data_IF_149597119887
#
_entry.id   IF_149597119887
#
_cell.length_a   1.000
_cell.length_b   1.000
_cell.length_c   1.000
_cell.angle_alpha   90.00
_cell.angle_beta   90.00
_cell.angle_gamma   90.00
#
_symmetry.space_group_name_H-M   'P 1'
#
loop_
_entity.id
_entity.type
_entity.pdbx_description
1 polymer ?
#
# COMPACT_ATOMS: atom_id res chain seq x y z
N UNK A 1 -16.90 0.16 31.39
CA UNK A 1 -16.47 -0.88 30.40
C UNK A 1 -14.82 -0.04 30.66
N UNK A 2 -14.02 -0.63 31.41
CA UNK A 2 -12.44 -0.76 30.98
C UNK A 2 -12.03 -1.09 29.86
N UNK A 3 -11.32 -0.25 28.75
CA UNK A 3 -10.86 -0.56 27.95
C UNK A 3 -9.28 -1.06 28.25
N UNK A 4 -9.35 -2.37 27.96
CA UNK A 4 -7.62 -2.68 28.82
C UNK A 4 -6.58 -2.32 27.93
N UNK A 5 -6.82 -1.56 26.73
CA UNK A 5 -5.45 -1.09 25.89
C UNK A 5 -5.51 0.50 25.67
N UNK A 6 -5.60 1.74 26.05
CA UNK A 6 -6.00 2.60 25.90
C UNK A 6 -4.94 3.01 24.27
N UNK A 7 -3.72 2.17 24.11
CA UNK A 7 -2.64 2.75 22.74
C UNK A 7 -3.05 1.88 21.82
N UNK A 8 -4.07 0.80 21.71
CA UNK A 8 -3.95 -0.32 20.94
C UNK A 8 -4.27 0.14 19.39
N UNK A 9 -4.86 1.63 19.47
CA UNK A 9 -5.72 2.34 18.33
C UNK A 9 -4.47 3.57 17.66
N UNK A 10 -3.26 3.20 18.24
CA UNK A 10 -2.46 4.43 17.56
C UNK A 10 -1.51 3.60 16.60
N UNK A 11 -1.22 2.36 16.56
CA UNK A 11 -0.72 2.05 15.50
C UNK A 11 -1.71 1.10 14.47
N UNK A 12 -1.87 1.15 13.49
CA UNK A 12 -2.39 -0.25 12.66
C UNK A 12 -1.41 -0.37 11.65
N UNK A 13 -1.65 -1.76 11.32
CA UNK A 13 -1.25 -2.05 10.21
C UNK A 13 -1.82 -2.04 8.43
N UNK A 14 -1.83 -1.64 7.30
CA UNK A 14 -2.15 -2.16 6.09
C UNK A 14 -1.86 -2.69 5.45
N UNK A 15 -2.14 -3.32 4.60
CA UNK A 15 -1.71 -4.47 3.72
C UNK A 15 -2.49 -4.39 2.17
N UNK A 16 -1.78 -3.35 1.35
CA UNK A 16 -2.39 -3.18 -0.46
C UNK A 16 -1.41 -4.19 -1.09
N UNK A 17 -2.44 -4.51 -2.57
CA UNK A 17 -1.67 -5.25 -3.44
C UNK A 17 -0.75 -3.57 -4.31
N UNK A 18 0.79 -3.37 -4.46
CA UNK A 18 1.15 -3.28 -5.55
C UNK A 18 0.72 -3.64 -6.76
N UNK A 19 -0.21 -3.07 -7.89
CA UNK A 19 -0.86 -2.54 -9.12
C UNK A 19 0.53 -2.18 -9.63
N UNK A 20 1.12 -3.29 -10.40
CA UNK A 20 2.12 -2.90 -11.61
C UNK A 20 3.15 -3.86 -12.09
N UNK A 21 3.21 -4.13 -13.81
CA UNK A 21 3.55 -5.21 -13.94
C UNK A 21 5.40 -4.76 -14.40
N UNK A 22 6.61 -5.73 -13.73
CA UNK A 22 7.48 -5.25 -14.24
C UNK A 22 8.27 -6.52 -15.12
N UNK A 23 8.45 -6.20 -15.72
CA UNK A 23 9.28 -7.20 -16.83
C UNK A 23 10.85 -6.82 -17.30
N UNK A 24 11.44 -7.71 -17.03
CA UNK A 24 13.18 -7.58 -17.41
C UNK A 24 14.03 -8.52 -18.11
N UNK A 25 14.35 -8.27 -19.46
CA UNK A 25 15.39 -9.43 -19.88
C UNK A 25 16.74 -9.59 -19.34
N UNK A 26 17.22 -10.42 -18.65
CA UNK A 26 18.92 -10.73 -18.66
C UNK A 26 19.39 -11.44 -20.38
N UNK A 27 18.48 -11.47 -21.09
CA UNK A 27 19.52 -11.88 -22.90
C UNK A 27 20.36 -10.91 -22.80
N UNK A 28 21.76 -11.41 -22.79
CA UNK A 28 22.75 -10.17 -23.25
C UNK A 28 23.65 -9.48 -22.46
N UNK A 29 23.29 -9.75 -21.02
CA UNK A 29 24.09 -9.49 -19.93
C UNK A 29 24.73 -10.80 -19.55
N UNK A 30 26.04 -10.48 -19.33
CA UNK A 30 27.71 -10.71 -18.62
C UNK A 30 27.45 -12.06 -18.01
N UNK A 31 25.88 -11.33 -16.89
CA UNK A 31 25.99 -12.32 -15.08
C UNK A 31 24.58 -11.66 -15.50
N UNK A 32 23.74 -13.17 -15.59
CA UNK A 32 22.24 -13.25 -15.06
C UNK A 32 21.77 -12.54 -13.47
N UNK A 33 22.39 -10.97 -13.40
CA UNK A 33 21.97 -10.68 -12.17
C UNK A 33 21.20 -8.94 -12.50
N UNK A 34 20.82 -8.62 -12.44
CA UNK A 34 19.34 -7.35 -12.26
C UNK A 34 19.66 -6.66 -11.26
N UNK A 35 20.59 -5.70 -10.76
CA UNK A 35 21.10 -4.47 -9.91
C UNK A 35 19.92 -3.08 -10.10
N UNK A 36 19.59 -2.70 -9.13
CA UNK A 36 18.75 -1.15 -8.95
C UNK A 36 17.73 -0.99 -9.77
N UNK A 37 17.14 -2.09 -10.36
CA UNK A 37 15.60 -2.03 -10.88
C UNK A 37 14.72 -1.25 -9.85
N UNK A 38 14.31 -0.39 -10.02
CA UNK A 38 12.69 -0.05 -9.03
C UNK A 38 11.30 -0.59 -9.17
N UNK A 39 11.68 -1.37 -8.30
CA UNK A 39 10.23 -2.02 -7.96
C UNK A 39 9.00 -1.54 -7.35
N UNK A 40 9.17 -0.23 -6.60
CA UNK A 40 8.11 0.38 -5.81
C UNK A 40 8.20 1.76 -5.49
N UNK A 41 7.72 2.64 -5.58
CA UNK A 41 7.78 3.93 -4.53
C UNK A 41 7.00 4.29 -3.90
N UNK A 42 6.83 5.22 -2.85
CA UNK A 42 6.03 5.10 -1.99
C UNK A 42 6.30 6.62 -1.81
N UNK A 43 5.15 7.59 -1.86
CA UNK A 43 5.03 9.13 -1.60
C UNK A 43 5.03 9.21 -0.18
N UNK A 44 5.83 10.29 0.37
CA UNK A 44 6.08 10.74 1.57
C UNK A 44 4.48 11.72 2.31
N UNK A 45 3.49 12.06 0.82
CA UNK A 45 1.85 12.51 1.27
C UNK A 45 1.23 11.45 1.98
N UNK A 46 1.99 10.19 2.05
CA UNK A 46 0.76 8.97 2.79
C UNK A 46 1.94 8.96 4.10
N UNK A 47 1.20 8.03 4.97
CA UNK A 47 1.57 7.42 6.47
C UNK A 47 2.35 6.23 5.91
N UNK A 48 2.27 5.94 4.51
CA UNK A 48 3.15 4.23 4.78
C UNK A 48 4.26 4.29 5.13
N UNK A 49 4.90 5.07 4.97
CA UNK A 49 6.28 5.61 5.75
C UNK A 49 6.75 5.81 6.85
N UNK A 50 5.50 5.84 7.92
CA UNK A 50 5.62 6.57 9.32
C UNK A 50 5.89 6.09 10.02
N UNK A 51 6.19 4.68 10.10
CA UNK A 51 6.58 4.16 11.05
C UNK A 51 7.49 3.00 10.90
N UNK A 52 6.99 2.14 10.14
CA UNK A 52 7.83 0.97 9.04
C UNK A 52 7.34 0.50 8.36
N UNK A 53 7.53 0.31 7.10
CA UNK A 53 7.05 0.06 5.64
C UNK A 53 7.55 -1.70 5.58
N UNK A 54 6.77 -2.45 4.96
CA UNK A 54 7.47 -4.44 4.34
C UNK A 54 6.74 -4.23 3.09
N UNK A 55 7.28 -4.68 2.15
CA UNK A 55 7.29 -5.01 0.69
C UNK A 55 7.35 -6.78 0.22
N UNK A 56 6.35 -7.18 0.22
CA UNK A 56 6.76 -8.77 -0.54
C UNK A 56 7.04 -8.36 -1.88
N UNK A 57 8.11 -8.95 -2.30
CA UNK A 57 8.35 -9.05 -3.97
C UNK A 57 8.69 -10.47 -4.09
N UNK A 58 7.95 -11.08 -5.29
CA UNK A 58 7.75 -12.57 -6.09
C UNK A 58 8.39 -12.18 -7.31
N UNK A 59 9.82 -12.68 -7.80
CA UNK A 59 10.04 -12.96 -9.21
C UNK A 59 10.12 -14.27 -9.71
N UNK A 60 9.12 -14.11 -10.84
CA UNK A 60 8.76 -15.16 -11.79
C UNK A 60 9.85 -15.53 -12.82
N UNK A 61 10.21 -16.83 -12.97
CA UNK A 61 11.15 -16.73 -13.84
C UNK A 61 10.26 -17.60 -15.01
N UNK A 62 10.12 -16.96 -16.45
CA UNK A 62 9.20 -17.26 -17.27
C UNK A 62 9.80 -17.47 -18.51
N UNK A 63 8.86 -18.08 -19.63
CA UNK A 63 9.66 -18.65 -21.14
C UNK A 63 9.50 -17.34 -21.75
N UNK A 64 10.39 -17.37 -22.78
CA UNK A 64 9.83 -16.22 -23.76
C UNK A 64 8.49 -15.48 -24.22
N UNK A 65 7.82 -16.25 -24.59
CA UNK A 65 6.41 -16.26 -24.69
C UNK A 65 5.90 -15.67 -23.82
N UNK A 66 5.83 -15.78 -22.53
CA UNK A 66 5.31 -15.27 -21.29
C UNK A 66 5.95 -13.97 -21.44
N UNK A 67 7.18 -13.74 -21.21
CA UNK A 67 8.07 -12.34 -21.16
C UNK A 67 7.48 -11.28 -22.17
N UNK A 68 7.18 -12.25 -23.23
CA UNK A 68 6.63 -11.10 -24.18
C UNK A 68 5.26 -10.70 -24.53
N UNK A 69 4.17 -11.23 -23.94
CA UNK A 69 2.60 -11.33 -23.27
C UNK A 69 2.58 -10.46 -22.26
N UNK A 70 3.59 -10.52 -21.34
CA UNK A 70 3.88 -9.18 -19.80
C UNK A 70 4.38 -7.73 -20.23
N UNK A 71 5.44 -7.90 -21.21
CA UNK A 71 5.89 -6.79 -21.53
C UNK A 71 5.20 -6.25 -22.72
N UNK A 72 3.97 -6.30 -22.93
CA UNK A 72 3.33 -5.90 -23.68
C UNK A 72 2.05 -5.46 -23.20
N UNK A 73 1.76 -6.04 -22.60
CA UNK A 73 1.03 -5.57 -20.99
C UNK A 73 1.42 -4.54 -20.16
N UNK A 74 2.59 -4.26 -20.19
CA UNK A 74 3.22 -3.48 -19.17
C UNK A 74 3.01 -1.60 -19.81
N UNK A 75 3.50 -1.80 -21.51
CA UNK A 75 3.89 -0.91 -22.45
C UNK A 75 2.15 -0.51 -22.40
N UNK A 76 1.37 -0.87 -22.70
CA UNK A 76 -0.06 -0.48 -22.85
C UNK A 76 -0.30 -0.38 -21.51
N UNK A 77 -0.68 -0.47 -20.47
CA UNK A 77 -0.62 -0.02 -19.46
C UNK A 77 0.68 1.03 -19.02
N UNK A 78 1.54 1.45 -18.89
CA UNK A 78 2.32 2.24 -18.78
C UNK A 78 2.08 3.48 -19.82
N UNK A 79 1.04 3.90 -20.83
CA UNK A 79 0.83 4.55 -22.06
C UNK A 79 -0.56 5.41 -21.80
N UNK A 80 -1.40 4.49 -20.55
CA UNK A 80 -2.67 5.00 -20.24
C UNK A 80 -2.84 6.41 -19.11
N UNK A 81 -3.01 7.52 -20.24
CA UNK A 81 -2.77 8.99 -19.54
C UNK A 81 -1.86 9.98 -20.24
N UNK A 82 -1.38 8.77 -21.19
CA UNK A 82 -0.08 9.98 -22.18
C UNK A 82 -1.25 10.55 -22.92
N UNK A 83 -0.65 12.00 -22.99
CA UNK A 83 -1.48 12.60 -24.66
C UNK A 83 -1.30 12.36 -25.94
N UNK A 84 -0.31 11.53 -26.16
CA UNK A 84 0.31 10.54 -26.99
C UNK A 84 0.04 8.96 -27.05
N UNK A 85 -1.08 8.44 -26.48
CA UNK A 85 -1.14 6.93 -26.20
C UNK A 85 -1.18 6.29 -27.75
N UNK A 86 -0.28 5.16 -27.94
CA UNK A 86 -0.58 4.36 -29.03
C UNK A 86 -1.72 3.75 -28.87
N UNK A 87 -2.05 3.06 -30.16
CA UNK A 87 -3.37 2.51 -30.07
C UNK A 87 -3.09 1.13 -29.86
N UNK A 88 -3.86 0.65 -28.36
CA UNK A 88 -3.19 -0.72 -27.97
C UNK A 88 -3.65 -1.45 -28.69
N UNK A 89 -2.96 -2.51 -29.20
CA UNK A 89 -3.25 -3.45 -30.10
C UNK A 89 -3.82 -4.98 -28.97
N UNK A 90 -4.74 -6.07 -29.71
CA UNK A 90 -4.98 -6.91 -29.10
C UNK A 90 -3.54 -8.12 -28.49
N UNK A 91 -3.08 -8.26 -27.21
CA UNK A 91 -2.50 -9.06 -26.60
C UNK A 91 -3.13 -10.56 -26.75
N UNK A 92 -2.56 -10.97 -27.00
CA UNK A 92 -3.68 -12.73 -27.33
C UNK A 92 -2.34 -13.49 -26.63
N UNK A 93 -3.01 -14.12 -25.27
CA UNK A 93 -2.84 -15.09 -24.42
C UNK A 93 -2.41 -16.34 -25.44
N UNK A 94 -2.24 -17.71 -24.46
CA UNK A 94 -2.05 -18.90 -25.20
C UNK A 94 -3.13 -19.73 -24.47
N UNK A 95 -4.29 -19.25 -23.84
CA UNK A 95 -5.41 -20.11 -23.43
C UNK A 95 -6.67 -19.92 -24.71
N UNK A 96 -7.48 -21.10 -25.15
CA UNK A 96 -8.05 -21.01 -26.17
C UNK A 96 -9.46 -22.02 -25.70
N UNK A 97 -10.57 -21.32 -26.66
CA UNK A 97 -12.03 -21.79 -26.21
C UNK A 97 -12.29 -23.30 -27.01
N UNK A 98 -12.23 -24.06 -26.15
CA UNK A 98 -12.32 -25.60 -26.78
C UNK A 98 -14.08 -25.14 -27.44
N UNK A 99 -15.39 -24.65 -27.40
CA UNK A 99 -15.92 -24.28 -28.22
C UNK A 99 -16.38 -23.36 -29.20
N UNK A 100 -15.87 -21.98 -28.92
CA UNK A 100 -15.58 -21.62 -30.48
C UNK A 100 -13.98 -20.96 -30.47
N UNK A 101 -13.24 -22.00 -31.09
CA UNK A 101 -11.79 -21.09 -31.78
C UNK A 101 -11.77 -19.75 -32.32
N UNK A 102 -12.85 -19.32 -32.64
CA UNK A 102 -13.24 -17.94 -32.68
C UNK A 102 -13.25 -16.17 -31.81
N UNK A 103 -13.37 -17.27 -30.46
CA UNK A 103 -13.76 -16.66 -29.60
C UNK A 103 -12.44 -15.89 -28.77
N UNK A 104 -12.09 -14.57 -28.53
CA UNK A 104 -10.80 -14.45 -27.93
C UNK A 104 -11.14 -14.61 -26.67
N UNK A 105 -10.15 -15.09 -25.85
CA UNK A 105 -10.04 -15.58 -24.16
C UNK A 105 -9.13 -14.40 -23.89
N UNK A 106 -9.07 -13.90 -22.64
CA UNK A 106 -8.10 -12.66 -22.32
C UNK A 106 -7.91 -14.08 -21.28
N UNK A 107 -6.31 -12.99 -21.05
CA UNK A 107 -5.41 -13.79 -20.33
C UNK A 107 -4.59 -14.59 -20.74
N UNK A 108 -3.21 -15.12 -19.66
CA UNK A 108 -2.19 -15.67 -19.67
C UNK A 108 -1.95 -16.94 -18.85
N UNK A 109 -2.27 -18.22 -18.99
CA UNK A 109 -1.58 -19.57 -18.82
C UNK A 109 -0.51 -19.69 -18.23
N UNK A 110 0.34 -19.06 -17.09
CA UNK A 110 1.79 -18.83 -16.72
C UNK A 110 1.87 -20.57 -15.53
N UNK A 111 3.28 -21.35 -16.09
CA UNK A 111 3.45 -22.14 -15.17
C UNK A 111 5.43 -21.66 -14.65
N UNK A 112 5.66 -21.14 -14.00
CA UNK A 112 6.72 -20.22 -13.36
C UNK A 112 7.92 -20.68 -12.47
N UNK A 113 8.94 -21.22 -12.19
CA UNK A 113 9.50 -21.04 -10.58
C UNK A 113 9.16 -19.38 -10.06
N UNK A 114 9.25 -19.31 -8.66
CA UNK A 114 9.31 -18.39 -8.05
C UNK A 114 9.99 -18.39 -6.82
N UNK A 115 10.47 -16.92 -6.56
CA UNK A 115 11.32 -16.92 -5.64
C UNK A 115 11.15 -15.48 -4.75
N UNK A 116 10.84 -15.65 -3.55
CA UNK A 116 9.69 -14.84 -2.83
C UNK A 116 10.87 -14.02 -2.11
N UNK A 117 10.93 -12.78 -2.41
CA UNK A 117 11.65 -12.13 -0.75
C UNK A 117 10.31 -10.88 -0.03
N UNK A 118 10.39 -10.67 1.29
CA UNK A 118 10.13 -9.42 2.35
C UNK A 118 11.23 -8.84 2.42
N UNK A 119 10.77 -7.45 2.36
CA UNK A 119 12.04 -6.35 2.17
C UNK A 119 11.34 -5.67 3.23
N UNK A 120 11.98 -4.58 4.39
CA UNK A 120 11.34 -3.90 5.17
C UNK A 120 12.60 -2.83 5.26
N UNK A 121 11.69 -1.28 5.77
CA UNK A 121 12.19 0.06 5.49
C UNK A 121 11.50 0.15 6.58
N UNK A 122 12.54 1.05 7.54
CA UNK A 122 12.47 1.79 8.66
C UNK A 122 11.88 3.01 8.77
N UNK A 123 11.14 3.83 8.91
CA UNK A 123 10.74 5.35 8.87
C UNK A 123 12.38 5.94 8.87
N UNK A 124 11.82 6.46 7.49
CA UNK A 124 13.23 7.69 7.34
C UNK A 124 13.92 8.43 8.50
N UNK A 125 14.74 8.93 8.72
CA UNK A 125 14.88 9.91 9.57
C UNK A 125 15.00 11.45 8.33
N UNK A 126 13.89 12.31 9.69
CA UNK A 126 13.41 13.38 9.49
C UNK A 126 14.21 14.52 8.71
N UNK A 127 15.45 14.33 8.87
CA UNK A 127 16.49 15.25 8.85
C UNK A 127 16.75 15.00 6.83
N UNK A 128 16.58 13.60 6.68
CA UNK A 128 16.67 13.14 5.50
C UNK A 128 15.61 13.19 4.35
N UNK A 129 14.02 13.09 4.90
CA UNK A 129 13.48 12.59 3.78
C UNK A 129 11.81 13.58 4.86
N UNK A 130 11.37 15.04 4.27
CA UNK A 130 10.24 15.76 5.03
C UNK A 130 8.95 14.37 4.40
N UNK A 131 7.78 14.81 5.65
CA UNK A 131 6.62 14.47 5.21
C UNK A 131 5.52 15.17 5.02
N UNK A 132 4.40 14.87 4.04
CA UNK A 132 3.46 16.42 3.76
C UNK A 132 1.98 15.45 3.94
N UNK A 133 2.31 14.26 4.99
CA UNK A 133 0.87 13.91 4.81
C UNK A 133 0.52 15.13 6.52
N UNK A 134 -0.51 14.97 6.53
CA UNK A 134 -1.39 15.92 7.92
C UNK A 134 -1.37 15.27 8.71
N UNK A 135 -0.52 15.93 10.07
CA UNK A 135 -0.92 15.71 11.48
C UNK A 135 -1.12 16.38 12.42
N UNK A 136 -1.88 15.47 13.45
CA UNK A 136 -2.93 15.90 13.92
C UNK A 136 -2.36 16.63 15.35
N UNK A 137 -2.51 18.28 15.28
CA UNK A 137 -2.72 19.29 16.16
C UNK A 137 -3.66 19.20 16.42
N UNK A 138 -3.63 19.78 18.11
CA UNK A 138 -4.25 20.05 19.39
C UNK A 138 -4.72 21.47 19.09
N UNK A 139 -5.59 21.86 18.91
CA UNK A 139 -6.47 23.46 18.90
C UNK A 139 -7.53 23.81 19.80
N UNK A 140 -7.62 24.88 20.27
CA UNK A 140 -8.79 25.44 21.17
C UNK A 140 -10.15 24.46 21.00
N UNK A 141 -10.28 24.30 19.86
CA UNK A 141 -11.72 23.78 18.93
C UNK A 141 -11.75 22.11 19.93
N UNK A 142 -10.39 21.81 20.00
CA UNK A 142 -10.58 20.17 20.38
C UNK A 142 -10.69 20.17 21.85
N UNK A 143 -10.56 21.19 22.82
CA UNK A 143 -10.61 21.13 24.40
C UNK A 143 -12.07 21.48 24.48
N UNK A 144 -12.80 22.29 23.90
CA UNK A 144 -14.03 23.23 23.80
C UNK A 144 -14.56 21.81 23.90
N UNK A 145 -14.50 20.94 22.17
CA UNK A 145 -15.09 19.87 22.47
C UNK A 145 -15.45 18.91 23.40
N UNK A 146 -14.01 18.45 24.05
CA UNK A 146 -14.30 17.94 24.92
C UNK A 146 -14.83 18.61 26.39
N UNK A 147 -15.30 19.45 26.33
CA UNK A 147 -15.93 20.22 27.26
C UNK A 147 -17.71 20.21 27.09
N UNK A 148 -17.81 19.44 25.96
CA UNK A 148 -19.23 18.96 25.10
C UNK A 148 -19.03 17.66 25.14
N UNK A 149 -18.74 16.87 25.68
CA UNK A 149 -18.29 15.89 24.96
C UNK A 149 -20.25 15.12 25.78
N UNK A 150 -20.33 15.38 26.89
CA UNK A 150 -21.62 14.73 26.99
C UNK A 150 -22.98 15.25 26.76
N UNK A 151 -23.00 16.02 25.36
CA UNK A 151 -23.93 16.38 24.79
C UNK A 151 -24.06 15.96 23.10
N UNK A 152 -22.72 14.96 22.67
CA UNK A 152 -22.67 14.34 21.33
C UNK A 152 -24.13 13.17 21.99
N UNK A 153 -24.04 12.72 20.41
CA UNK A 153 -25.55 11.83 19.81
C UNK A 153 -24.92 10.47 20.65
N UNK A 154 -25.49 9.65 21.34
CA UNK A 154 -25.14 7.88 22.02
C UNK A 154 -24.76 7.32 20.31
N UNK A 155 -25.11 7.11 19.71
CA UNK A 155 -24.66 7.15 18.13
C UNK A 155 -23.38 7.09 17.80
N UNK A 156 -22.57 8.45 18.17
CA UNK A 156 -21.16 8.47 18.01
C UNK A 156 -20.61 7.82 18.90
N UNK A 157 -20.95 6.97 19.91
CA UNK A 157 -20.10 6.30 21.10
C UNK A 157 -19.84 5.15 20.52
N UNK A 158 -18.02 4.62 20.49
CA UNK A 158 -17.44 5.24 21.28
C UNK A 158 -16.96 6.50 20.97
N UNK A 159 -16.50 7.25 21.83
CA UNK A 159 -15.41 8.40 21.55
C UNK A 159 -13.70 8.36 22.32
N UNK A 160 -13.00 8.42 21.38
CA UNK A 160 -11.38 8.34 21.65
C UNK A 160 -11.45 9.93 22.62
N UNK A 161 -10.33 9.86 23.04
CA UNK A 161 -9.90 11.12 23.75
C UNK A 161 -8.55 11.43 23.91
N UNK A 162 -7.69 12.70 24.12
CA UNK A 162 -6.32 12.84 25.07
C UNK A 162 -6.56 13.25 25.62
N UNK A 163 -5.01 13.68 26.22
CA UNK A 163 -5.12 14.41 26.91
C UNK A 163 -3.24 15.48 26.34
N UNK A 164 -3.50 16.36 26.62
CA UNK A 164 -2.08 17.62 25.96
C UNK A 164 -1.42 17.26 26.95
N UNK A 165 0.30 17.67 26.45
CA UNK A 165 0.93 18.13 27.65
C UNK A 165 1.73 18.57 28.81
N UNK A 166 0.21 19.62 28.55
CA UNK A 166 -0.29 20.63 29.66
C UNK A 166 -1.35 19.66 30.54
N UNK A 167 -1.19 18.19 30.52
CA UNK A 167 -2.51 17.83 31.13
C UNK A 167 -4.25 17.96 30.88
N UNK A 168 -4.08 19.09 30.06
CA UNK A 168 -5.54 19.26 29.69
C UNK A 168 -6.50 18.06 28.76
N UNK A 169 -7.02 17.81 28.84
CA UNK A 169 -8.19 16.87 28.22
C UNK A 169 -9.24 17.72 26.82
N UNK A 170 -8.78 16.82 25.86
CA UNK A 170 -8.86 17.35 24.30
C UNK A 170 -9.65 16.19 23.77
N UNK A 171 -10.75 16.26 22.91
CA UNK A 171 -11.67 15.54 21.97
C UNK A 171 -11.61 15.76 20.50
N UNK A 172 -10.04 15.18 19.75
CA UNK A 172 -9.75 15.72 18.45
C UNK A 172 -10.84 14.64 17.43
N UNK A 173 -10.51 15.57 16.50
CA UNK A 173 -11.36 14.47 15.38
C UNK A 173 -11.14 12.61 15.51
N UNK A 174 -11.71 12.24 15.67
CA UNK A 174 -11.75 10.62 15.80
C UNK A 174 -10.63 9.52 14.69
N UNK A 175 -10.74 10.50 13.84
CA UNK A 175 -9.45 10.00 12.70
C UNK A 175 -7.71 10.27 13.27
N UNK A 176 -7.73 10.75 14.34
CA UNK A 176 -6.42 11.40 14.77
C UNK A 176 -5.97 9.80 15.92
N UNK A 177 -6.88 9.49 16.46
CA UNK A 177 -6.77 8.72 17.31
C UNK A 177 -7.58 7.30 17.52
N UNK A 178 -7.80 6.98 16.06
CA UNK A 178 -8.63 5.47 15.88
C UNK A 178 -7.47 5.26 13.88
N UNK A 179 -6.50 4.85 14.09
CA UNK A 179 -6.26 4.34 12.96
C UNK A 179 -6.80 3.50 12.23
N UNK A 180 -7.80 2.69 12.46
CA UNK A 180 -8.45 2.07 11.40
C UNK A 180 -9.64 2.80 10.79
N UNK A 181 -9.70 4.35 10.99
CA UNK A 181 -9.94 4.62 10.26
C UNK A 181 -9.81 5.35 9.08
N UNK A 182 -8.40 5.21 9.06
CA UNK A 182 -7.29 5.43 8.21
C UNK A 182 -7.40 3.94 6.96
N UNK A 183 -8.45 2.87 7.15
CA UNK A 183 -8.44 2.09 6.37
C UNK A 183 -7.16 0.54 7.32
N UNK A 184 -6.91 0.81 8.27
CA UNK A 184 -5.64 -0.18 9.09
C UNK A 184 -6.20 -1.13 9.70
N UNK A 185 -5.85 -2.12 10.28
CA UNK A 185 -6.17 -2.91 11.28
C UNK A 185 -5.25 -3.33 12.70
N UNK A 186 -5.44 -3.45 13.95
CA UNK A 186 -4.95 -3.61 15.12
C UNK A 186 -4.45 -4.81 14.84
N UNK A 187 -5.23 -5.72 14.16
CA UNK A 187 -4.03 -7.28 14.29
C UNK A 187 -3.05 -7.42 13.55
N UNK A 188 -1.63 -7.48 14.07
CA UNK A 188 -0.32 -7.13 13.42
C UNK A 188 -0.37 -8.65 12.69
N UNK A 189 -0.12 -8.57 11.29
CA UNK A 189 0.30 -9.42 10.09
C UNK A 189 1.18 -10.34 10.90
N UNK A 190 1.01 -11.47 10.39
CA UNK A 190 2.09 -12.73 10.78
C UNK A 190 3.55 -12.51 10.46
N UNK A 191 3.74 -11.61 9.01
CA UNK A 191 5.01 -11.53 8.61
C UNK A 191 5.52 -10.47 9.37
N UNK A 192 4.71 -9.89 10.09
CA UNK A 192 5.31 -8.28 10.96
C UNK A 192 6.62 -8.56 11.94
N UNK A 193 7.39 -7.92 11.92
CA UNK A 193 8.49 -8.32 12.32
C UNK A 193 9.06 -6.78 13.39
N UNK A 194 9.01 -6.85 14.80
CA UNK A 194 9.13 -5.47 15.48
C UNK A 194 11.03 -5.29 14.64
N UNK A 195 11.51 -3.90 15.19
CA UNK A 195 12.85 -3.45 14.98
C UNK A 195 13.07 -3.41 16.59
#
# INVERSE_FOLDING_TARGET
FEFPDADSLYTCYKTDVVQGIYTFSTAGLSETAVNGLPLNYVTTDTRMLSIRYSLLVKQYTVTDEAFTYYNSLQAISSEQGALYAQQPYQVKGNIKSTINPDEPILGYFLVAGIDEKRIYVNRPPSDQVEFYYSVCVLGDADFDAFGFIRWTDRRTWPLYVTTSTSGRRALPHQDCLDCRRHGGTIEKPEFWTDN
#
